data_IF_963082057704
#
_entry.id   IF_963082057704
#
_cell.length_a   1.000
_cell.length_b   1.000
_cell.length_c   1.000
_cell.angle_alpha   90.00
_cell.angle_beta   90.00
_cell.angle_gamma   90.00
#
_symmetry.space_group_name_H-M   'P 1'
#
loop_
_entity.id
_entity.type
_entity.pdbx_description
1 polymer ?
#
# COMPACT_ATOMS: atom_id res chain seq x y z
N UNK A 1 -23.95 32.40 26.36
CA UNK A 1 -22.83 31.68 26.10
C UNK A 1 -22.58 30.88 25.07
N UNK A 2 -23.16 30.47 23.78
CA UNK A 2 -23.08 29.00 23.24
C UNK A 2 -21.38 29.08 22.57
N UNK A 3 -21.19 28.13 23.06
CA UNK A 3 -20.10 27.72 21.98
C UNK A 3 -20.58 26.43 20.99
N UNK A 4 -20.60 26.94 19.59
CA UNK A 4 -20.42 26.22 18.79
C UNK A 4 -19.27 25.43 18.32
N UNK A 5 -18.49 24.03 18.76
CA UNK A 5 -17.43 23.61 18.27
C UNK A 5 -18.31 23.21 16.79
N UNK A 6 -17.24 23.61 15.48
CA UNK A 6 -17.37 23.12 14.40
C UNK A 6 -17.02 21.86 13.95
N UNK A 7 -18.08 21.48 13.38
CA UNK A 7 -17.88 20.00 12.68
C UNK A 7 -16.80 20.20 11.28
N UNK A 8 -15.40 20.01 11.36
CA UNK A 8 -14.83 19.86 10.35
C UNK A 8 -15.21 18.51 9.97
N UNK A 9 -15.89 18.11 9.31
CA UNK A 9 -16.03 16.98 8.16
C UNK A 9 -15.34 16.89 6.84
N UNK A 10 -15.11 15.76 6.65
CA UNK A 10 -14.26 15.59 5.50
C UNK A 10 -14.55 16.44 4.81
N UNK A 11 -13.79 16.87 3.93
CA UNK A 11 -14.23 18.27 2.74
C UNK A 11 -14.68 17.38 1.77
N UNK A 12 -16.37 17.35 2.29
CA UNK A 12 -17.07 16.71 0.58
C UNK A 12 -16.50 17.69 -0.47
N UNK A 13 -16.00 16.82 -0.78
CA UNK A 13 -16.06 17.95 -2.80
C UNK A 13 -17.32 17.15 -3.32
N UNK A 14 -18.20 18.61 -3.35
CA UNK A 14 -19.61 18.52 -3.85
C UNK A 14 -19.03 18.16 -5.32
N UNK A 15 -19.25 16.75 -5.95
CA UNK A 15 -19.34 16.54 -7.27
C UNK A 15 -20.54 17.25 -8.08
N UNK A 16 -20.02 17.87 -8.75
CA UNK A 16 -20.90 18.38 -10.35
C UNK A 16 -21.60 17.01 -10.86
N UNK A 17 -23.08 16.95 -10.51
CA UNK A 17 -23.87 15.88 -11.35
C UNK A 17 -23.70 16.17 -12.69
N UNK A 18 -23.34 17.49 -12.98
CA UNK A 18 -23.13 17.03 -14.77
C UNK A 18 -21.91 16.44 -15.26
N UNK A 19 -21.51 16.00 -14.34
CA UNK A 19 -19.80 14.91 -14.80
C UNK A 19 -20.31 13.62 -14.90
N UNK A 20 -21.42 13.15 -13.83
CA UNK A 20 -22.06 12.05 -14.03
C UNK A 20 -22.61 11.10 -15.14
N UNK A 21 -22.25 11.67 -16.57
CA UNK A 21 -22.18 10.93 -17.95
C UNK A 21 -21.59 9.85 -17.50
N UNK A 22 -22.10 8.81 -17.21
CA UNK A 22 -21.21 7.55 -17.20
C UNK A 22 -20.74 7.14 -18.59
N UNK A 23 -19.67 7.53 -18.80
CA UNK A 23 -18.69 6.57 -20.02
C UNK A 23 -18.70 5.41 -18.85
N UNK A 24 -19.03 4.19 -20.00
CA UNK A 24 -18.52 2.88 -19.82
C UNK A 24 -16.99 2.65 -19.10
N UNK A 25 -16.42 1.81 -18.60
CA UNK A 25 -15.21 1.96 -18.10
C UNK A 25 -14.39 1.31 -19.07
N UNK A 26 -13.88 2.61 -19.64
CA UNK A 26 -12.98 2.03 -20.75
C UNK A 26 -12.32 1.49 -20.42
N UNK A 27 -11.10 0.01 -20.54
CA UNK A 27 -10.62 -0.36 -19.58
C UNK A 27 -9.06 0.60 -20.18
N UNK A 28 -8.78 0.79 -18.72
CA UNK A 28 -7.53 1.51 -18.67
C UNK A 28 -6.03 1.22 -19.43
N UNK A 29 -6.40 2.48 -20.71
CA UNK A 29 -5.50 2.11 -22.06
C UNK A 29 -4.09 1.85 -21.12
N UNK A 30 -3.70 0.74 -20.36
CA UNK A 30 -2.39 0.31 -20.30
C UNK A 30 -1.53 0.24 -21.61
N UNK A 31 -0.56 1.15 -21.35
CA UNK A 31 0.53 1.02 -22.52
C UNK A 31 0.74 -0.31 -23.13
N UNK A 32 0.97 -0.38 -24.24
CA UNK A 32 1.63 -2.05 -24.53
C UNK A 32 2.53 -2.26 -24.33
N UNK A 33 3.38 -1.09 -24.06
CA UNK A 33 4.95 -1.33 -23.55
C UNK A 33 5.17 -1.61 -22.07
N UNK A 34 4.40 -3.00 -21.63
CA UNK A 34 4.92 -3.48 -20.35
C UNK A 34 6.03 -3.93 -20.47
N UNK A 35 7.41 -3.36 -19.75
CA UNK A 35 8.32 -3.55 -20.22
C UNK A 35 8.40 -5.12 -19.48
N UNK A 36 9.08 -5.94 -20.49
CA UNK A 36 9.37 -7.03 -20.06
C UNK A 36 10.46 -6.81 -18.26
N UNK A 37 10.55 -8.07 -17.61
CA UNK A 37 10.85 -7.94 -16.29
C UNK A 37 12.57 -7.41 -16.40
N UNK A 38 13.46 -7.95 -17.37
CA UNK A 38 14.73 -7.92 -17.52
C UNK A 38 14.89 -5.90 -17.27
N UNK A 39 14.35 -5.65 -18.46
CA UNK A 39 14.77 -4.32 -19.05
C UNK A 39 13.83 -3.70 -17.72
N UNK A 40 12.85 -4.19 -16.81
CA UNK A 40 12.62 -3.08 -15.87
C UNK A 40 13.49 -3.41 -14.61
N UNK A 41 13.88 -4.41 -14.52
CA UNK A 41 15.47 -4.48 -13.53
C UNK A 41 16.41 -3.45 -14.26
N UNK A 42 17.20 -3.66 -15.63
CA UNK A 42 17.85 -3.13 -16.17
C UNK A 42 17.55 -0.99 -15.75
N UNK A 43 16.37 -0.57 -15.96
CA UNK A 43 15.99 0.61 -15.42
C UNK A 43 16.55 1.18 -13.72
N UNK A 44 15.88 -0.46 -13.05
CA UNK A 44 16.15 -0.03 -11.55
C UNK A 44 17.99 0.41 -10.85
N UNK A 45 18.45 -0.54 -11.85
CA UNK A 45 19.86 -0.49 -11.96
C UNK A 45 19.93 1.03 -12.10
N UNK A 46 19.88 1.61 -13.41
CA UNK A 46 20.33 2.72 -13.49
C UNK A 46 19.93 3.90 -12.98
N UNK A 47 18.58 4.15 -12.09
CA UNK A 47 18.24 4.54 -10.86
C UNK A 47 19.00 4.60 -9.10
N UNK A 48 19.27 3.18 -8.86
CA UNK A 48 20.03 2.97 -7.90
C UNK A 48 21.22 3.56 -8.00
N UNK A 49 21.77 3.51 -9.12
CA UNK A 49 23.40 4.09 -9.13
C UNK A 49 23.77 5.95 -9.22
N UNK A 50 22.08 6.30 -9.07
CA UNK A 50 21.87 7.72 -8.43
C UNK A 50 21.32 7.99 -7.09
N UNK A 51 21.04 7.27 -6.47
CA UNK A 51 20.76 7.63 -5.01
C UNK A 51 21.26 7.04 -3.77
N UNK A 52 21.16 8.32 -3.23
CA UNK A 52 22.24 8.20 -1.55
C UNK A 52 22.06 7.06 -0.71
N UNK A 53 20.82 6.52 -1.18
CA UNK A 53 20.76 4.86 -0.66
C UNK A 53 21.24 3.52 -1.48
N UNK A 54 20.47 2.83 -1.18
CA UNK A 54 21.07 1.60 -1.94
C UNK A 54 19.70 0.49 -2.87
N UNK A 55 19.53 -0.20 -3.81
CA UNK A 55 18.31 -1.04 -3.40
C UNK A 55 19.40 -2.66 -3.41
N UNK A 56 18.92 -3.30 -2.51
CA UNK A 56 19.18 -4.62 -2.37
C UNK A 56 18.28 -5.24 -3.33
N UNK A 57 18.73 -6.76 -4.16
CA UNK A 57 17.89 -7.89 -3.98
C UNK A 57 17.68 -8.94 -3.10
N UNK A 58 16.37 -9.41 -2.92
CA UNK A 58 16.24 -10.31 -1.63
C UNK A 58 15.25 -11.10 -2.35
N UNK A 59 16.00 -12.33 -2.45
CA UNK A 59 15.61 -13.80 -2.40
C UNK A 59 14.85 -14.46 -1.89
N UNK A 60 13.27 -15.25 -1.96
CA UNK A 60 13.30 -15.71 -1.27
C UNK A 60 12.11 -17.14 -1.61
N UNK A 61 11.38 -17.65 -1.40
CA UNK A 61 10.49 -18.80 -2.20
C UNK A 61 8.88 -19.16 -0.98
N UNK A 62 8.23 -18.90 -1.80
CA UNK A 62 6.81 -19.19 -1.61
C UNK A 62 5.69 -20.02 -2.34
N UNK A 63 5.25 -21.06 -1.50
CA UNK A 63 4.56 -22.36 -2.23
C UNK A 63 2.88 -21.08 -2.65
N UNK A 64 2.44 -21.80 -3.56
CA UNK A 64 1.39 -21.36 -4.37
C UNK A 64 0.33 -22.47 -4.91
N UNK A 65 -0.37 -23.07 -4.19
CA UNK A 65 -1.18 -24.09 -5.13
C UNK A 65 -0.29 -25.46 -5.41
N UNK A 66 0.45 -25.62 -4.29
CA UNK A 66 1.29 -26.88 -4.32
C UNK A 66 2.24 -26.66 -4.91
N UNK A 67 2.71 -25.58 -5.72
CA UNK A 67 3.92 -25.72 -6.25
C UNK A 67 4.82 -24.36 -5.79
N UNK A 68 6.44 -24.98 -5.49
CA UNK A 68 7.21 -23.83 -4.80
C UNK A 68 8.10 -22.69 -6.00
N UNK A 69 7.72 -21.23 -6.02
CA UNK A 69 8.19 -20.36 -6.46
C UNK A 69 9.45 -19.70 -6.02
N UNK A 70 10.31 -19.53 -6.69
CA UNK A 70 11.21 -18.76 -6.55
C UNK A 70 10.93 -16.89 -6.53
N UNK A 71 11.03 -16.51 -5.29
CA UNK A 71 10.65 -14.95 -5.59
C UNK A 71 11.46 -13.98 -5.20
N UNK A 72 11.68 -13.03 -5.49
CA UNK A 72 12.61 -11.89 -5.23
C UNK A 72 11.86 -10.54 -5.02
N UNK A 73 12.11 -9.96 -4.48
CA UNK A 73 11.95 -8.56 -3.45
C UNK A 73 13.09 -7.73 -3.51
N UNK A 74 12.65 -6.26 -4.26
CA UNK A 74 13.58 -5.33 -4.21
C UNK A 74 13.38 -4.38 -2.78
N UNK A 75 14.71 -4.47 -2.51
CA UNK A 75 14.72 -3.32 -1.22
C UNK A 75 15.44 -1.69 -1.22
N UNK A 76 14.87 -1.22 -0.74
CA UNK A 76 15.24 0.65 -1.10
C UNK A 76 16.04 0.50 0.53
N UNK A 77 16.87 0.46 0.82
CA UNK A 77 17.79 0.74 2.15
C UNK A 77 18.36 2.33 2.04
N UNK A 78 18.14 3.26 3.05
CA UNK A 78 18.33 4.43 3.54
C UNK A 78 20.04 4.52 3.56
N UNK A 79 20.78 5.81 3.41
CA UNK A 79 21.96 6.14 3.60
C UNK A 79 22.03 6.58 5.28
N UNK A 80 20.59 6.91 5.75
CA UNK A 80 20.97 6.95 6.71
C UNK A 80 21.02 5.29 7.75
N UNK A 81 20.17 4.42 7.25
CA UNK A 81 20.31 2.84 7.79
C UNK A 81 21.72 2.29 8.75
N UNK A 82 21.61 2.34 9.67
CA UNK A 82 22.49 1.33 10.66
C UNK A 82 22.09 0.13 10.85
N UNK A 83 23.02 -0.84 11.16
CA UNK A 83 22.54 -1.95 11.85
C UNK A 83 22.63 -1.88 13.81
N UNK A 84 22.95 -0.82 14.23
CA UNK A 84 23.00 -0.77 15.23
C UNK A 84 21.83 0.21 15.75
N UNK A 85 20.82 0.74 15.18
CA UNK A 85 19.66 1.04 15.16
C UNK A 85 18.57 0.71 14.28
N UNK A 86 17.09 0.43 14.69
CA UNK A 86 16.44 0.00 14.35
C UNK A 86 16.01 1.34 13.41
N UNK A 87 15.59 0.74 12.06
CA UNK A 87 14.92 1.11 11.00
C UNK A 87 13.22 0.85 11.12
N UNK A 88 12.18 2.08 10.41
CA UNK A 88 11.24 1.80 10.28
C UNK A 88 10.88 0.33 8.59
N UNK A 89 9.69 0.34 8.43
CA UNK A 89 9.64 -1.07 7.52
C UNK A 89 8.16 -0.38 6.26
N UNK A 90 7.99 -0.12 5.04
CA UNK A 90 7.43 -0.39 4.53
C UNK A 90 6.96 -1.08 3.21
N UNK A 91 6.22 -1.83 3.23
CA UNK A 91 6.12 -2.86 2.31
C UNK A 91 5.30 -2.94 1.33
N UNK A 92 5.51 -2.44 -0.34
CA UNK A 92 4.34 -1.92 -1.19
C UNK A 92 4.53 -2.85 -2.69
N UNK A 93 3.34 -3.04 -3.08
CA UNK A 93 2.93 -3.87 -4.16
C UNK A 93 2.53 -3.33 -5.32
N UNK A 94 2.66 -3.56 -6.44
CA UNK A 94 2.60 -2.04 -7.72
C UNK A 94 0.91 -2.85 -8.28
N UNK A 95 0.48 -2.54 -9.61
CA UNK A 95 -1.00 -2.45 -9.82
C UNK A 95 -0.67 -3.67 -10.63
N UNK A 96 -1.57 -4.07 -11.71
CA UNK A 96 -2.31 -5.14 -12.30
C UNK A 96 -1.29 -5.02 -13.30
N UNK A 97 -0.38 -6.17 -14.18
CA UNK A 97 0.47 -5.89 -15.32
C UNK A 97 1.89 -5.21 -14.92
N UNK A 98 2.08 -4.70 -13.54
CA UNK A 98 3.13 -4.18 -12.58
C UNK A 98 4.02 -5.57 -12.32
N UNK A 99 5.42 -4.87 -12.10
CA UNK A 99 6.21 -5.38 -11.03
C UNK A 99 7.17 -4.93 -9.88
N UNK A 100 7.64 -5.80 -9.03
CA UNK A 100 8.53 -5.12 -7.91
C UNK A 100 9.50 -4.21 -8.44
N UNK A 101 10.21 -4.37 -9.86
CA UNK A 101 11.43 -3.55 -10.38
C UNK A 101 11.08 -2.52 -10.40
N UNK A 102 9.86 -2.23 -11.48
CA UNK A 102 9.63 -0.78 -12.00
C UNK A 102 8.87 -0.12 -10.81
N UNK A 103 7.57 -0.68 -9.88
CA UNK A 103 7.24 -0.13 -8.70
C UNK A 103 8.43 0.72 -7.90
N UNK A 104 9.79 -0.25 -7.75
CA UNK A 104 11.08 0.52 -6.98
C UNK A 104 11.67 1.29 -8.26
N UNK A 105 11.88 1.81 -9.42
CA UNK A 105 12.19 2.54 -9.89
C UNK A 105 11.64 3.65 -10.06
N UNK A 106 10.09 4.18 -9.87
CA UNK A 106 9.24 5.02 -9.49
C UNK A 106 9.73 5.74 -8.22
N UNK A 107 9.32 4.26 -7.27
CA UNK A 107 9.47 4.55 -5.49
C UNK A 107 10.59 5.27 -4.92
N UNK A 108 12.07 4.27 -5.35
CA UNK A 108 12.97 4.38 -4.33
C UNK A 108 13.23 6.24 -4.35
N UNK A 109 13.43 6.82 -6.15
CA UNK A 109 14.01 7.93 -5.98
C UNK A 109 13.31 8.92 -5.19
N UNK A 110 11.94 8.75 -4.80
CA UNK A 110 11.21 9.89 -3.69
C UNK A 110 11.58 9.81 -2.57
N UNK A 111 11.52 8.01 -1.73
CA UNK A 111 11.83 7.78 -0.31
C UNK A 111 13.53 8.30 -0.27
N UNK A 112 14.83 8.32 -0.99
CA UNK A 112 15.81 8.41 -1.00
C UNK A 112 15.50 10.49 -0.90
N UNK A 113 15.13 11.36 -1.62
CA UNK A 113 14.61 12.47 -1.85
C UNK A 113 14.37 13.09 -0.26
N UNK A 114 12.95 12.06 0.28
CA UNK A 114 12.53 12.46 2.08
C UNK A 114 13.21 12.28 2.80
N UNK A 115 14.69 11.13 2.60
CA UNK A 115 15.35 10.85 3.25
C UNK A 115 16.62 12.06 3.68
N UNK A 116 16.70 12.51 2.57
CA UNK A 116 18.10 13.94 2.08
C UNK A 116 17.35 14.86 2.79
N UNK A 117 15.91 15.41 2.85
CA UNK A 117 15.44 16.46 3.16
C UNK A 117 14.84 16.34 4.87
N UNK A 118 15.54 14.81 5.23
CA UNK A 118 14.91 14.29 7.03
C UNK A 118 13.38 14.51 6.85
N UNK A 119 12.71 14.23 6.03
CA UNK A 119 11.07 14.90 5.98
C UNK A 119 10.49 13.08 6.93
N UNK A 120 11.14 12.01 6.45
CA UNK A 120 11.48 10.76 7.10
C UNK A 120 11.93 10.36 7.70
N UNK A 121 11.64 9.42 9.07
CA UNK A 121 12.82 8.36 9.98
C UNK A 121 13.16 7.48 9.43
N UNK A 122 14.45 7.12 9.18
CA UNK A 122 14.82 6.00 8.77
C UNK A 122 13.92 4.92 8.19
N UNK A 123 13.91 4.30 6.92
CA UNK A 123 12.89 3.70 6.53
C UNK A 123 13.25 2.56 5.33
N UNK A 124 13.17 1.44 5.59
CA UNK A 124 13.01 0.51 4.32
C UNK A 124 11.83 0.25 3.59
N UNK A 125 12.23 0.57 2.41
CA UNK A 125 10.76 0.18 1.57
C UNK A 125 11.09 -1.56 0.52
N UNK A 126 10.51 -1.93 1.08
CA UNK A 126 10.06 -3.31 -0.01
C UNK A 126 9.43 -3.28 -0.85
N UNK A 127 9.88 -3.55 -1.90
CA UNK A 127 9.04 -3.55 -3.14
C UNK A 127 8.51 -5.21 -3.95
N UNK A 128 7.73 -5.64 -3.18
CA UNK A 128 7.50 -7.28 -3.59
C UNK A 128 5.55 -7.35 -4.68
N UNK A 129 5.87 -8.43 -5.34
CA UNK A 129 5.30 -8.78 -6.50
C UNK A 129 4.25 -9.85 -5.74
N UNK A 130 2.80 -9.85 -6.12
CA UNK A 130 1.69 -10.68 -5.53
C UNK A 130 1.97 -11.89 -6.88
N UNK A 131 2.07 -11.82 -7.61
CA UNK A 131 2.32 -13.05 -8.80
C UNK A 131 3.85 -13.94 -8.19
N UNK A 132 3.18 -14.82 -8.46
CA UNK A 132 3.95 -16.13 -8.26
C UNK A 132 5.37 -16.11 -9.10
N UNK A 133 4.52 -16.16 -10.29
CA UNK A 133 5.65 -16.00 -11.71
C UNK A 133 4.73 -14.92 -12.50
N UNK A 134 5.85 -14.25 -13.35
CA UNK A 134 5.48 -13.84 -14.74
C UNK A 134 4.38 -13.84 -15.27
N UNK A 135 3.90 -15.58 -15.48
CA UNK A 135 2.88 -16.02 -15.92
C UNK A 135 1.71 -16.05 -15.82
N UNK A 136 1.45 -15.94 -14.49
CA UNK A 136 0.42 -15.50 -13.88
C UNK A 136 -0.70 -14.17 -14.09
N UNK A 137 0.51 -12.94 -14.71
CA UNK A 137 0.19 -11.70 -15.39
C UNK A 137 -1.31 -12.02 -16.38
N UNK A 138 -2.04 -11.74 -16.38
CA UNK A 138 -3.38 -12.08 -17.78
C UNK A 138 -4.02 -10.79 -18.03
N UNK A 139 -4.43 -10.81 -19.00
CA UNK A 139 -4.87 -9.44 -19.71
C UNK A 139 -6.30 -9.17 -18.76
N UNK A 140 -6.86 -9.89 -17.70
CA UNK A 140 -7.79 -9.60 -17.02
C UNK A 140 -7.33 -9.40 -15.56
N UNK A 141 -7.45 -8.29 -15.05
CA UNK A 141 -7.28 -8.01 -13.62
C UNK A 141 -7.85 -8.03 -12.81
N UNK A 142 -9.54 -8.74 -13.49
CA UNK A 142 -10.11 -9.44 -12.12
C UNK A 142 -9.65 -10.70 -11.70
N UNK A 143 -8.95 -11.55 -12.32
CA UNK A 143 -7.96 -12.60 -12.26
C UNK A 143 -6.54 -12.40 -10.83
N UNK A 144 -6.07 -11.08 -11.07
CA UNK A 144 -5.37 -10.99 -9.93
C UNK A 144 -5.83 -10.76 -8.84
N UNK A 145 -7.07 -11.33 -8.20
CA UNK A 145 -7.66 -10.56 -7.00
C UNK A 145 -7.52 -11.95 -5.88
N UNK A 146 -7.53 -12.85 -6.14
CA UNK A 146 -6.95 -14.14 -5.57
C UNK A 146 -5.92 -14.38 -5.38
N UNK A 147 -5.09 -13.52 -5.96
CA UNK A 147 -3.31 -13.85 -5.84
C UNK A 147 -3.00 -12.37 -4.75
N UNK A 148 -4.04 -11.30 -5.05
CA UNK A 148 -3.41 -10.37 -3.93
C UNK A 148 -4.25 -10.97 -2.64
N UNK A 149 -5.15 -11.52 -2.74
CA UNK A 149 -6.10 -11.70 -1.76
C UNK A 149 -4.94 -13.26 -0.51
N UNK A 150 -4.47 -14.39 -1.62
CA UNK A 150 -3.23 -15.19 -1.00
C UNK A 150 -1.73 -14.28 -0.47
N UNK A 151 -1.26 -13.32 -1.51
CA UNK A 151 -0.57 -12.14 -1.09
C UNK A 151 -0.83 -11.68 0.24
N UNK A 152 -2.08 -10.98 0.65
CA UNK A 152 -2.05 -10.25 1.68
C UNK A 152 -2.62 -11.82 3.19
N UNK A 153 -2.76 -12.65 2.52
CA UNK A 153 -3.06 -13.68 4.03
C UNK A 153 -2.04 -14.80 3.88
N UNK A 154 -1.22 -15.10 2.83
CA UNK A 154 -0.06 -16.15 3.39
C UNK A 154 1.11 -15.56 3.04
N UNK A 155 1.80 -15.03 2.02
CA UNK A 155 2.91 -14.50 1.65
C UNK A 155 3.30 -13.70 2.03
N UNK A 156 2.73 -12.82 2.72
CA UNK A 156 3.38 -11.32 3.32
C UNK A 156 4.04 -11.99 5.43
N UNK A 157 3.54 -13.28 5.58
CA UNK A 157 3.96 -13.46 6.25
C UNK A 157 5.50 -14.30 6.56
N UNK A 158 5.48 -14.66 5.01
CA UNK A 158 7.18 -14.77 4.88
C UNK A 158 7.86 -14.05 4.55
N UNK A 159 7.77 -13.35 3.90
CA UNK A 159 8.02 -11.68 3.39
C UNK A 159 8.30 -10.95 4.61
N UNK A 160 8.05 -10.65 5.04
CA UNK A 160 8.25 -9.98 6.55
C UNK A 160 9.25 -10.57 7.01
N UNK A 161 9.22 -12.21 7.24
CA UNK A 161 10.24 -12.55 8.03
C UNK A 161 11.47 -12.58 7.03
N UNK A 162 11.49 -12.33 5.90
CA UNK A 162 12.37 -12.75 5.14
C UNK A 162 13.56 -11.09 5.48
N UNK A 163 12.55 -10.63 5.10
CA UNK A 163 13.38 -9.32 5.34
C UNK A 163 13.76 -8.75 6.53
N UNK A 164 12.93 -9.06 7.78
CA UNK A 164 13.22 -8.45 8.89
C UNK A 164 13.94 -9.82 9.97
N UNK A 165 14.55 -10.84 9.42
CA UNK A 165 15.62 -11.40 9.29
C UNK A 165 16.94 -10.70 8.96
N UNK A 166 17.21 -10.37 7.82
CA UNK A 166 18.30 -9.24 6.96
C UNK A 166 19.04 -8.04 7.40
N UNK A 167 17.78 -7.29 7.94
CA UNK A 167 17.59 -5.75 8.35
C UNK A 167 17.32 -5.70 9.72
N UNK A 168 18.59 -4.63 10.24
CA UNK A 168 17.89 -4.38 11.72
C UNK A 168 16.41 -3.39 11.49
N UNK A 169 15.95 -3.93 12.20
CA UNK A 169 14.24 -3.43 11.92
C UNK A 169 14.04 -3.27 13.89
N UNK A 170 12.42 -2.88 13.83
CA UNK A 170 12.03 -2.52 15.54
C UNK A 170 11.94 -4.20 16.37
N UNK A 171 11.71 -5.08 15.35
CA UNK A 171 11.99 -6.29 15.68
C UNK A 171 13.06 -7.33 15.91
N UNK A 172 14.28 -6.10 15.75
CA UNK A 172 15.42 -7.01 16.29
C UNK A 172 15.89 -8.23 16.19
N UNK A 173 15.13 -8.98 14.97
CA UNK A 173 15.95 -10.50 14.83
C UNK A 173 14.54 -11.14 15.27
N UNK A 174 14.18 -10.50 16.81
CA UNK A 174 12.91 -11.58 16.98
C UNK A 174 12.02 -11.70 16.45
N UNK A 175 11.26 -12.71 15.81
CA UNK A 175 10.28 -12.75 14.67
C UNK A 175 9.56 -13.59 15.07
N UNK A 176 9.15 -13.57 16.33
CA UNK A 176 7.63 -14.24 17.07
C UNK A 176 6.78 -13.15 16.75
N UNK A 177 5.48 -14.44 16.64
CA UNK A 177 4.25 -13.59 16.48
C UNK A 177 4.17 -12.80 17.13
N UNK A 178 4.42 -12.49 18.57
CA UNK A 178 4.47 -11.36 19.81
C UNK A 178 5.20 -10.38 19.54
N UNK A 179 6.49 -10.55 19.04
CA UNK A 179 7.29 -9.59 18.98
C UNK A 179 6.92 -8.53 17.38
N UNK A 180 6.18 -9.21 16.34
CA UNK A 180 5.80 -8.36 15.45
C UNK A 180 4.51 -7.87 15.55
N UNK A 181 3.91 -8.44 16.49
CA UNK A 181 2.90 -7.50 17.13
C UNK A 181 3.21 -6.30 17.69
N UNK A 182 4.41 -6.42 19.26
CA UNK A 182 4.92 -5.28 19.85
C UNK A 182 5.13 -4.16 19.22
N UNK A 183 5.85 -4.52 17.94
CA UNK A 183 6.66 -3.87 17.13
C UNK A 183 5.64 -3.10 15.92
N UNK A 184 4.73 -2.95 15.42
CA UNK A 184 3.56 -3.32 14.49
C UNK A 184 3.53 -1.39 14.27
N UNK A 185 3.70 -0.79 15.33
CA UNK A 185 3.74 0.53 14.67
C UNK A 185 4.76 1.29 14.20
N UNK A 186 6.20 0.28 13.79
CA UNK A 186 6.92 0.56 12.95
C UNK A 186 7.23 -0.42 11.29
N UNK A 187 6.30 -0.54 11.39
CA UNK A 187 5.30 -1.35 10.28
C UNK A 187 4.65 -0.81 9.30
N UNK A 188 4.20 -0.88 7.93
CA UNK A 188 3.55 -0.23 7.28
C UNK A 188 3.37 -0.75 6.01
N UNK A 189 1.93 -1.06 5.22
CA UNK A 189 1.86 -1.59 4.01
C UNK A 189 0.95 -0.19 3.03
N UNK A 190 1.03 -0.58 1.87
CA UNK A 190 0.38 -0.36 0.98
C UNK A 190 0.86 -0.51 -0.74
N UNK A 191 -0.09 0.19 -1.34
CA UNK A 191 0.36 -0.13 -2.75
C UNK A 191 -0.42 0.81 -3.63
N UNK A 192 -0.19 0.14 -5.29
CA UNK A 192 -1.26 1.06 -5.91
C UNK A 192 -2.09 0.50 -7.26
N UNK A 193 -3.42 0.85 -7.03
CA UNK A 193 -4.42 0.10 -8.22
C UNK A 193 -4.48 -1.51 -7.56
N UNK A 194 -4.39 -2.49 -8.36
CA UNK A 194 -4.45 -3.75 -7.10
C UNK A 194 -3.76 -4.07 -5.79
N UNK A 195 -2.76 -2.86 -5.98
CA UNK A 195 -1.70 -3.27 -4.81
C UNK A 195 -2.29 -2.40 -3.90
N UNK A 196 -3.16 -1.23 -4.35
CA UNK A 196 -3.92 -1.07 -2.84
C UNK A 196 -5.44 -1.97 -2.68
N UNK A 197 -5.68 -2.99 -3.46
CA UNK A 197 -6.78 -3.76 -2.89
C UNK A 197 -5.91 -4.98 -1.99
N UNK A 198 -4.79 -5.51 -2.12
CA UNK A 198 -4.08 -6.21 -1.48
C UNK A 198 -3.71 -5.29 -0.60
N UNK A 199 -3.78 -3.99 -0.04
CA UNK A 199 -3.91 -2.99 1.08
C UNK A 199 -5.00 -3.13 1.69
N UNK A 200 -5.55 -3.13 1.44
CA UNK A 200 -6.57 -3.30 2.04
C UNK A 200 -7.43 -4.85 2.46
N UNK A 201 -7.28 -5.77 1.72
CA UNK A 201 -6.91 -7.07 2.27
C UNK A 201 -5.94 -7.14 3.49
N UNK A 202 -4.92 -6.70 3.75
CA UNK A 202 -3.73 -7.05 4.42
C UNK A 202 -4.56 -5.87 6.10
N UNK A 203 -5.45 -4.75 5.77
CA UNK A 203 -5.56 -4.10 6.75
C UNK A 203 -6.70 -5.12 7.48
N UNK A 204 -7.75 -5.67 6.69
CA UNK A 204 -8.89 -6.66 7.00
C UNK A 204 -8.55 -7.79 7.41
N UNK A 205 -7.23 -8.65 7.78
CA UNK A 205 -6.93 -9.79 7.77
C UNK A 205 -5.55 -9.87 8.34
N UNK A 206 -4.69 -8.98 8.35
CA UNK A 206 -3.33 -9.08 9.14
C UNK A 206 -2.97 -7.57 9.69
N UNK A 207 -4.01 -7.09 10.44
CA UNK A 207 -4.02 -5.78 11.12
C UNK A 207 -3.08 -5.89 12.42
N UNK A 208 -2.60 -7.05 13.12
CA UNK A 208 -1.68 -7.42 14.06
C UNK A 208 -0.49 -7.25 13.44
N UNK A 209 -0.01 -7.51 12.61
CA UNK A 209 1.61 -6.74 12.28
C UNK A 209 1.82 -5.02 11.72
N UNK A 210 0.63 -4.34 10.88
CA UNK A 210 1.03 -3.55 10.55
C UNK A 210 0.55 -2.08 11.21
N UNK A 211 0.12 -0.86 11.39
CA UNK A 211 0.21 0.40 11.69
C UNK A 211 -0.25 1.21 10.78
N UNK A 212 0.61 1.37 9.90
CA UNK A 212 0.15 2.39 8.73
C UNK A 212 -0.08 1.47 7.42
N UNK A 213 -1.16 2.28 6.92
CA UNK A 213 -1.60 1.83 5.49
C UNK A 213 -1.93 2.91 4.52
N UNK A 214 -1.35 2.70 3.41
CA UNK A 214 -1.17 3.45 2.27
C UNK A 214 -1.68 2.62 0.84
N UNK A 215 -3.26 2.85 0.78
CA UNK A 215 -3.93 2.40 -0.35
C UNK A 215 -4.15 3.40 -1.66
N UNK A 216 -3.24 3.08 -2.75
CA UNK A 216 -3.24 4.24 -3.35
C UNK A 216 -4.00 3.85 -4.46
N UNK A 217 -4.87 4.59 -5.30
CA UNK A 217 -5.61 4.76 -6.25
C UNK A 217 -6.74 3.05 -6.75
N UNK A 218 -7.08 2.91 -5.45
CA UNK A 218 -8.16 1.45 -5.33
C UNK A 218 -8.54 1.17 -4.37
N UNK A 219 -9.94 0.63 -4.46
CA UNK A 219 -10.81 0.21 -3.39
C UNK A 219 -10.65 -1.11 -3.12
N UNK A 220 -11.20 -1.34 -2.34
CA UNK A 220 -11.25 -3.10 -1.67
C UNK A 220 -12.00 -3.95 -2.60
N UNK A 221 -11.87 -4.89 -2.97
CA UNK A 221 -12.51 -6.11 -2.83
C UNK A 221 -12.91 -7.17 -2.42
N UNK A 222 -12.96 -7.15 -1.29
CA UNK A 222 -12.77 -7.94 0.06
C UNK A 222 -14.87 -8.23 -0.45
N UNK A 223 -15.47 -9.47 -0.16
CA UNK A 223 -16.59 -9.65 -0.28
C UNK A 223 -17.37 -9.70 -1.42
N UNK A 224 -16.46 -9.14 -2.70
CA UNK A 224 -16.78 -8.81 -4.25
C UNK A 224 -17.32 -10.33 -4.67
N UNK A 225 -16.29 -11.25 -4.59
CA UNK A 225 -16.84 -12.53 -5.22
C UNK A 225 -18.49 -13.28 -4.30
N UNK A 226 -18.59 -12.71 -3.39
CA UNK A 226 -20.02 -13.37 -2.50
C UNK A 226 -20.67 -12.45 -3.33
N UNK A 227 -20.59 -10.96 -3.98
CA UNK A 227 -22.06 -10.01 -4.29
C UNK A 227 -21.91 -9.05 -2.66
N UNK A 228 -21.05 -9.37 -1.82
CA UNK A 228 -21.45 -7.95 -0.96
C UNK A 228 -22.12 -6.79 -1.30
N UNK A 229 -22.86 -5.79 -0.13
CA UNK A 229 -22.94 -4.57 -0.54
C UNK A 229 -22.24 -3.97 0.21
N UNK A 230 -21.94 -2.72 0.44
CA UNK A 230 -21.24 -1.61 0.53
C UNK A 230 -21.20 -2.12 2.25
N UNK A 231 -22.28 -2.07 3.18
CA UNK A 231 -22.55 -1.87 4.25
C UNK A 231 -21.00 -3.62 4.82
N UNK A 232 -21.89 -4.87 3.56
CA UNK A 232 -21.03 -5.87 4.17
C UNK A 232 -19.72 -5.53 4.00
N UNK A 233 -19.19 -4.98 2.70
CA UNK A 233 -17.98 -4.23 2.66
C UNK A 233 -17.12 -3.79 3.46
N UNK A 234 -18.16 -2.91 4.06
CA UNK A 234 -17.27 -2.14 5.59
C UNK A 234 -16.79 -2.88 6.54
N UNK A 235 -18.00 -3.80 6.73
CA UNK A 235 -17.89 -4.91 7.88
C UNK A 235 -16.56 -5.73 7.47
N UNK A 236 -16.24 -6.91 6.48
CA UNK A 236 -15.22 -6.94 6.15
C UNK A 236 -13.43 -6.24 6.34
N UNK A 237 -13.97 -5.12 5.74
CA UNK A 237 -12.85 -4.43 6.27
C UNK A 237 -12.23 -4.02 7.58
N UNK A 238 -13.35 -4.53 7.70
CA UNK A 238 -12.93 -3.74 9.66
C UNK A 238 -12.88 -4.60 10.64
N UNK A 239 -13.56 -6.27 10.46
CA UNK A 239 -13.49 -6.96 10.76
C UNK A 239 -12.12 -6.92 11.88
N UNK A 240 -10.74 -7.43 10.80
CA UNK A 240 -9.72 -7.48 11.66
C UNK A 240 -9.52 -6.47 13.01
N UNK A 241 -9.44 -5.22 12.66
CA UNK A 241 -9.44 -4.11 13.30
C UNK A 241 -10.32 -4.65 14.50
N UNK A 242 -11.72 -5.13 14.87
CA UNK A 242 -12.58 -4.95 15.97
C UNK A 242 -11.94 -6.36 16.04
N UNK A 243 -11.67 -7.57 15.72
CA UNK A 243 -11.34 -8.61 16.58
C UNK A 243 -10.26 -8.32 17.48
N UNK A 244 -8.77 -7.29 17.20
CA UNK A 244 -8.43 -7.23 17.79
C UNK A 244 -7.95 -6.14 18.82
N UNK A 245 -9.78 -5.92 18.56
CA UNK A 245 -10.06 -4.60 19.74
C UNK A 245 -9.20 -3.40 19.84
N UNK A 246 -9.08 -2.91 18.51
CA UNK A 246 -8.27 -1.75 18.35
C UNK A 246 -9.40 -0.65 17.93
N UNK A 247 -9.03 0.79 18.48
CA UNK A 247 -9.57 1.89 18.40
C UNK A 247 -8.71 2.78 17.61
N UNK A 248 -8.97 3.76 17.50
CA UNK A 248 -8.72 5.05 16.02
C UNK A 248 -7.29 5.46 16.30
N UNK A 249 -7.25 5.26 17.61
CA UNK A 249 -5.44 5.42 17.69
C UNK A 249 -4.55 4.13 17.31
N UNK A 250 -4.67 3.15 17.17
CA UNK A 250 -4.03 1.95 17.01
C UNK A 250 -3.69 1.56 15.46
N UNK A 251 -4.25 2.22 14.64
CA UNK A 251 -3.79 1.96 13.08
C UNK A 251 -3.90 3.59 12.48
N UNK A 252 -3.09 3.39 10.99
CA UNK A 252 -3.43 4.72 10.60
C UNK A 252 -3.85 4.39 8.71
N UNK A 253 -4.72 4.84 8.16
CA UNK A 253 -4.97 4.33 6.73
C UNK A 253 -4.67 6.00 5.97
N UNK A 254 -4.11 6.11 5.29
CA UNK A 254 -3.73 7.06 4.50
C UNK A 254 -4.16 6.48 2.73
N UNK A 255 -5.38 6.70 2.77
CA UNK A 255 -5.93 6.73 1.15
C UNK A 255 -5.74 7.89 0.31
N UNK A 256 -5.06 7.53 -0.68
CA UNK A 256 -4.69 8.59 -2.02
C UNK A 256 -5.12 8.18 -3.51
N UNK A 257 -5.72 9.39 -4.01
CA UNK A 257 -5.82 8.80 -5.49
C UNK A 257 -6.02 10.22 -6.52
N UNK A 258 -5.64 10.21 -7.62
CA UNK A 258 -5.68 11.39 -8.76
C UNK A 258 -7.01 11.42 -8.69
N UNK A 259 -6.96 12.98 -9.12
CA UNK A 259 -8.66 13.95 -8.79
C UNK A 259 -8.85 13.22 -10.32
N UNK A 260 -8.13 13.16 -11.36
CA UNK A 260 -8.60 12.76 -13.13
C UNK A 260 -8.36 10.98 -13.13
N UNK A 261 -7.79 10.53 -11.79
CA UNK A 261 -7.86 9.04 -11.89
C UNK A 261 -9.69 8.34 -11.84
N UNK A 262 -9.73 7.19 -12.61
CA UNK A 262 -10.83 6.27 -12.37
C UNK A 262 -11.17 5.84 -11.19
N UNK A 263 -10.48 5.56 -10.71
CA UNK A 263 -10.16 5.00 -9.28
C UNK A 263 -10.98 5.69 -7.88
N UNK A 264 -10.83 7.04 -8.30
CA UNK A 264 -11.23 7.85 -7.85
C UNK A 264 -12.87 7.64 -7.43
N UNK A 265 -14.02 7.12 -8.16
CA UNK A 265 -15.00 7.02 -7.95
C UNK A 265 -15.64 5.39 -7.57
N UNK A 266 -14.66 4.61 -7.03
CA UNK A 266 -14.84 3.75 -6.73
C UNK A 266 -14.60 3.92 -5.01
N UNK A 267 -13.53 4.11 -4.95
CA UNK A 267 -12.43 4.79 -4.14
C UNK A 267 -13.48 5.94 -2.61
N UNK A 268 -13.85 6.65 -3.49
CA UNK A 268 -14.73 7.30 -2.01
C UNK A 268 -16.11 6.98 -1.69
N UNK A 269 -17.03 6.40 -2.43
CA UNK A 269 -18.48 5.59 -1.82
C UNK A 269 -17.96 4.80 -1.20
N UNK A 270 -16.62 4.45 -1.07
CA UNK A 270 -16.70 2.96 -0.32
C UNK A 270 -15.67 3.43 1.21
N UNK A 271 -14.73 4.39 1.04
CA UNK A 271 -14.88 5.31 2.55
C UNK A 271 -15.55 6.01 3.33
N UNK A 272 -16.79 6.63 2.20
CA UNK A 272 -17.82 7.25 2.96
C UNK A 272 -18.78 6.19 3.87
N UNK A 273 -19.05 5.00 2.96
CA UNK A 273 -19.83 4.19 3.84
C UNK A 273 -18.93 3.73 4.84
N UNK A 274 -17.54 3.35 4.90
CA UNK A 274 -16.63 3.12 6.06
C UNK A 274 -16.95 4.32 7.37
N UNK A 275 -16.84 5.60 7.25
CA UNK A 275 -17.06 6.45 8.16
C UNK A 275 -18.26 6.78 8.38
N UNK A 276 -19.29 6.07 7.62
CA UNK A 276 -20.83 6.48 8.10
C UNK A 276 -21.22 5.02 8.82
N UNK A 277 -20.59 3.71 8.64
CA UNK A 277 -21.04 2.65 9.46
C UNK A 277 -19.82 2.43 10.47
N UNK A 278 -18.82 3.24 11.20
CA UNK A 278 -17.91 3.04 11.74
C UNK A 278 -16.85 4.23 12.21
N UNK A 279 -18.02 5.09 12.87
CA UNK A 279 -17.48 6.68 12.69
C UNK A 279 -16.64 6.73 13.84
N UNK A 280 -16.64 5.39 15.11
CA UNK A 280 -15.76 5.73 16.54
C UNK A 280 -14.44 4.72 16.19
N UNK A 281 -14.37 4.51 15.15
CA UNK A 281 -13.07 3.97 14.29
C UNK A 281 -12.71 4.46 13.10
N UNK A 282 -13.25 4.99 12.54
CA UNK A 282 -12.73 5.82 11.29
C UNK A 282 -13.32 7.18 11.52
N UNK A 283 -11.65 7.72 12.15
CA UNK A 283 -11.94 9.16 12.38
C UNK A 283 -10.47 9.99 11.09
N UNK A 284 -10.41 11.04 12.00
CA UNK A 284 -9.58 11.71 11.01
C UNK A 284 -8.13 11.69 11.54
N UNK A 285 -8.04 10.84 12.65
CA UNK A 285 -6.43 10.23 13.04
C UNK A 285 -6.52 8.61 12.22
N UNK A 286 -7.55 8.32 12.42
CA UNK A 286 -7.20 7.04 11.76
C UNK A 286 -7.54 6.51 10.23
N UNK A 287 -8.36 7.30 9.27
CA UNK A 287 -8.24 7.46 8.39
C UNK A 287 -8.52 8.89 7.59
N UNK A 288 -7.58 9.06 6.80
CA UNK A 288 -7.62 9.99 5.41
C UNK A 288 -7.61 9.84 4.15
N UNK A 289 -8.22 10.85 3.58
CA UNK A 289 -7.58 10.60 2.50
C UNK A 289 -7.47 12.05 1.52
N UNK A 290 -6.51 11.39 0.78
CA UNK A 290 -5.88 12.84 -0.04
C UNK A 290 -6.14 13.01 -1.60
N UNK A 291 -6.21 13.99 -2.20
CA UNK A 291 -6.46 13.79 -3.63
C UNK A 291 -5.29 14.52 -4.48
N UNK A 292 -4.70 13.94 -5.63
CA UNK A 292 -3.57 13.98 -6.19
C UNK A 292 -4.22 15.71 -7.59
N UNK A 293 -4.33 16.61 -6.99
CA UNK A 293 -4.74 17.24 -8.25
C UNK A 293 -4.20 17.19 -9.19
N UNK A 294 -5.44 17.07 -10.64
CA UNK A 294 -4.45 16.77 -11.92
C UNK A 294 -4.22 15.48 -12.23
N UNK A 295 -4.06 15.06 -11.12
CA UNK A 295 -3.07 13.03 -11.43
C UNK A 295 -4.33 12.53 -12.33
N UNK A 296 -3.57 11.31 -13.05
CA UNK A 296 -4.13 10.26 -13.48
C UNK A 296 -3.75 8.78 -13.00
N UNK A 297 -4.56 7.94 -13.20
CA UNK A 297 -3.65 6.66 -12.82
C UNK A 297 -2.44 6.03 -13.60
N UNK A 298 -1.01 6.67 -13.09
CA UNK A 298 0.02 7.09 -13.67
C UNK A 298 1.17 7.12 -12.54
N UNK A 299 2.62 6.42 -13.05
CA UNK A 299 3.42 6.63 -11.95
C UNK A 299 4.13 7.43 -11.11
N UNK A 300 3.94 8.26 -11.88
CA UNK A 300 3.44 9.98 -11.42
C UNK A 300 2.99 10.42 -10.21
N UNK A 301 1.14 10.05 -10.51
CA UNK A 301 0.17 10.02 -9.13
C UNK A 301 0.69 8.67 -7.98
N UNK A 302 1.53 7.91 -8.31
CA UNK A 302 1.97 6.80 -7.39
C UNK A 302 3.29 7.09 -6.54
N UNK A 303 4.21 8.02 -7.50
CA UNK A 303 5.26 9.00 -6.47
C UNK A 303 4.84 10.01 -5.51
N UNK A 304 4.07 10.95 -6.09
CA UNK A 304 3.30 11.86 -5.84
C UNK A 304 2.63 11.53 -4.26
N UNK A 305 1.74 10.51 -4.19
CA UNK A 305 1.58 10.02 -3.39
C UNK A 305 2.26 9.45 -2.48
N UNK A 306 2.89 8.33 -2.35
CA UNK A 306 4.63 8.11 -1.68
C UNK A 306 5.08 9.18 -0.97
N UNK A 307 5.06 10.11 -1.58
CA UNK A 307 5.67 11.70 -1.13
C UNK A 307 5.04 12.51 -0.10
N UNK A 308 3.61 12.12 -0.28
CA UNK A 308 2.74 13.10 0.94
C UNK A 308 2.30 11.96 2.12
N UNK A 309 2.40 10.62 1.76
CA UNK A 309 1.58 9.82 2.70
C UNK A 309 2.81 9.40 3.55
N UNK A 310 3.94 9.32 3.25
CA UNK A 310 5.20 8.47 4.00
C UNK A 310 5.54 9.50 5.04
N UNK A 311 5.95 10.45 4.71
CA UNK A 311 6.41 11.26 6.17
C UNK A 311 5.48 11.80 7.38
N UNK A 312 3.88 11.46 7.12
CA UNK A 312 2.46 11.02 8.01
C UNK A 312 2.81 10.27 8.83
N UNK A 313 3.19 8.46 8.30
CA UNK A 313 3.26 7.21 8.37
C UNK A 313 4.63 7.46 9.69
N UNK A 314 5.66 7.57 8.88
CA UNK A 314 6.88 8.02 9.73
C UNK A 314 7.88 8.84 9.79
N UNK A 315 7.52 10.40 10.33
CA UNK A 315 7.66 11.87 9.99
C UNK A 315 9.07 11.67 10.75
N UNK A 316 10.21 12.69 10.20
CA UNK A 316 11.37 12.88 10.31
C UNK A 316 11.25 13.68 11.88
N UNK A 317 13.03 13.64 12.28
CA UNK A 317 12.94 15.34 13.28
C UNK A 317 13.23 16.06 12.75
#
# INVERSE_FOLDING_TARGET
>A
MLFLLGLAGIASVALDPSRLEQKDPSPIAISEDADPIPEAVAALLDTASSLHGRIDSLAYQQDYQGTTYDKEAFVYVPDSYSPDHPANVVYLTHGWWGNAAGLADTVAPVVDDLEDRREVAPTIVVFATYYPDRSFATDDYEDDYALNRFFATTEIDTLIKTVESRYTTFARGDLSDQSLRETRRHRAFGGFSMGATTTWDVFALRPQYFYGYMPMAGESWIGREEGADDERIAELMTAGAMREGYGPSDFRILASVGSEDPALWDMTPQLEELDEAYPDLMTQTSLQMWIDEGETHSSSSVANQVEHNLPLLFPGK
#
